data_IF_193902932065
#
_entry.id   IF_193902932065
#
_cell.length_a   1.000
_cell.length_b   1.000
_cell.length_c   1.000
_cell.angle_alpha   90.00
_cell.angle_beta   90.00
_cell.angle_gamma   90.00
#
_symmetry.space_group_name_H-M   'P 1'
#
loop_
_entity.id
_entity.type
_entity.pdbx_description
1 polymer ?
#
# COMPACT_ATOMS: atom_id res chain seq x y z
N UNK A 1 22.41 -18.56 12.95
CA UNK A 1 22.51 -18.32 14.13
C UNK A 1 23.34 -20.33 14.82
N UNK A 2 24.47 -19.71 15.86
CA UNK A 2 25.34 -20.87 16.13
C UNK A 2 24.86 -21.26 17.94
N UNK A 3 25.29 -21.87 18.44
CA UNK A 3 25.67 -22.77 19.34
C UNK A 3 26.93 -22.92 20.23
N UNK A 4 27.03 -21.98 21.25
CA UNK A 4 28.14 -22.56 21.96
C UNK A 4 28.87 -24.15 22.19
N UNK A 5 29.43 -24.62 22.38
CA UNK A 5 29.95 -26.00 22.19
C UNK A 5 29.97 -26.26 23.79
N UNK A 6 30.55 -25.05 24.81
CA UNK A 6 30.66 -25.49 26.29
C UNK A 6 28.88 -25.43 27.20
N UNK A 7 28.39 -24.11 26.68
CA UNK A 7 27.06 -23.99 27.42
C UNK A 7 25.99 -24.20 26.88
N UNK A 8 26.18 -24.54 25.38
CA UNK A 8 24.58 -24.72 24.67
C UNK A 8 24.19 -23.34 24.47
N UNK A 9 24.55 -22.27 24.74
CA UNK A 9 23.90 -21.01 24.60
C UNK A 9 23.54 -20.52 23.27
N UNK A 10 22.54 -20.32 22.49
CA UNK A 10 22.10 -20.20 21.42
C UNK A 10 23.10 -18.14 21.04
N UNK A 11 23.63 -18.20 19.73
CA UNK A 11 24.41 -16.45 19.83
C UNK A 11 24.13 -16.26 18.10
N UNK A 12 23.84 -15.25 17.73
CA UNK A 12 23.87 -14.60 16.64
C UNK A 12 25.03 -15.02 15.40
N UNK A 13 25.22 -15.11 14.72
CA UNK A 13 26.28 -15.68 13.51
C UNK A 13 27.65 -14.60 13.56
N UNK A 14 27.67 -13.40 13.57
CA UNK A 14 28.15 -12.46 14.09
C UNK A 14 29.02 -12.19 15.43
N UNK A 15 28.85 -13.26 16.49
CA UNK A 15 29.25 -13.32 17.82
C UNK A 15 30.36 -13.82 18.08
N UNK A 16 31.61 -13.43 18.26
CA UNK A 16 33.04 -14.22 18.02
C UNK A 16 33.06 -14.74 19.85
N UNK A 17 32.61 -14.72 20.82
CA UNK A 17 32.54 -14.56 22.11
C UNK A 17 31.61 -15.14 22.46
N UNK A 18 31.07 -16.12 23.34
CA UNK A 18 29.61 -16.45 24.29
C UNK A 18 29.26 -15.73 25.40
N UNK A 19 28.41 -14.96 25.20
CA UNK A 19 28.14 -13.91 26.38
C UNK A 19 27.65 -14.85 27.94
N UNK A 20 27.42 -15.84 27.74
CA UNK A 20 27.32 -16.95 29.15
C UNK A 20 28.72 -17.41 29.35
N UNK A 21 28.83 -18.16 28.80
CA UNK A 21 30.61 -18.31 29.56
C UNK A 21 32.01 -17.95 28.77
N UNK A 22 32.01 -17.06 27.90
CA UNK A 22 33.38 -16.51 27.55
C UNK A 22 33.84 -17.38 26.48
N UNK A 23 33.25 -18.85 26.02
CA UNK A 23 34.05 -19.51 24.46
C UNK A 23 33.85 -19.02 23.74
N UNK A 24 34.79 -19.52 23.01
CA UNK A 24 35.05 -18.94 21.18
C UNK A 24 34.21 -20.08 20.64
N UNK A 25 34.14 -21.07 20.91
CA UNK A 25 33.56 -22.60 20.12
C UNK A 25 32.46 -22.37 20.04
N UNK A 26 32.07 -22.74 19.00
CA UNK A 26 30.60 -22.60 18.14
C UNK A 26 30.43 -23.58 16.96
N UNK A 27 29.20 -24.28 17.20
CA UNK A 27 28.56 -24.81 16.35
C UNK A 27 27.60 -24.38 15.48
N UNK A 28 27.08 -24.99 14.37
CA UNK A 28 26.27 -23.65 13.32
C UNK A 28 24.87 -24.71 13.61
N UNK A 29 24.09 -23.66 13.57
CA UNK A 29 22.26 -24.43 14.01
C UNK A 29 21.69 -24.05 12.21
N UNK A 30 21.22 -25.15 11.89
CA UNK A 30 20.56 -25.06 10.54
C UNK A 30 19.30 -24.16 10.57
N UNK A 31 19.34 -23.08 9.76
CA UNK A 31 18.01 -22.35 9.79
C UNK A 31 16.31 -23.14 9.33
N UNK A 32 16.96 -24.22 8.19
CA UNK A 32 15.84 -25.13 8.08
C UNK A 32 15.30 -26.47 8.64
N UNK A 33 16.30 -26.75 8.94
CA UNK A 33 16.32 -27.97 10.15
C UNK A 33 16.35 -28.00 11.64
N UNK A 34 16.49 -27.04 12.30
CA UNK A 34 17.14 -26.83 13.39
C UNK A 34 18.54 -27.81 13.84
N UNK A 35 19.20 -28.73 12.86
CA UNK A 35 20.31 -29.32 13.27
C UNK A 35 22.05 -28.77 13.38
N UNK A 36 22.14 -28.87 14.63
CA UNK A 36 23.59 -28.70 14.79
C UNK A 36 24.48 -29.22 14.12
N UNK A 37 25.51 -28.49 13.32
CA UNK A 37 26.84 -29.32 13.01
C UNK A 37 28.08 -28.22 12.79
N UNK A 38 29.17 -28.86 12.45
CA UNK A 38 30.35 -28.31 12.25
C UNK A 38 30.54 -28.27 10.28
N UNK A 39 31.18 -27.39 10.15
CA UNK A 39 31.14 -26.54 9.01
C UNK A 39 30.40 -26.01 8.12
N UNK A 40 30.46 -25.50 6.53
CA UNK A 40 29.76 -24.70 5.80
C UNK A 40 28.28 -25.15 5.50
N UNK A 41 28.01 -26.65 5.12
CA UNK A 41 26.52 -26.95 5.18
C UNK A 41 25.97 -27.98 6.01
N UNK A 42 24.85 -27.96 5.91
CA UNK A 42 24.01 -28.62 6.83
C UNK A 42 23.80 -30.21 6.34
N UNK A 43 24.53 -31.07 7.07
CA UNK A 43 24.61 -32.60 6.80
C UNK A 43 22.86 -33.34 6.31
N UNK A 44 22.14 -32.78 6.92
CA UNK A 44 20.81 -32.95 7.12
C UNK A 44 20.32 -32.55 5.65
N UNK A 45 20.24 -31.65 5.77
CA UNK A 45 19.47 -30.83 4.42
C UNK A 45 20.29 -30.11 3.28
N UNK A 46 21.61 -30.32 3.39
CA UNK A 46 22.59 -30.16 2.30
C UNK A 46 22.94 -27.90 2.49
N UNK A 47 22.01 -27.39 3.05
CA UNK A 47 21.96 -25.89 3.05
C UNK A 47 23.05 -25.10 3.46
N UNK A 48 23.50 -23.95 3.04
CA UNK A 48 24.44 -23.57 3.13
C UNK A 48 24.46 -22.40 4.57
N UNK A 49 25.13 -22.24 5.04
CA UNK A 49 24.93 -21.54 6.27
C UNK A 49 25.15 -20.05 5.77
N UNK A 50 23.51 -19.08 6.38
CA UNK A 50 23.57 -17.97 6.10
C UNK A 50 22.72 -18.01 4.84
N UNK A 51 21.84 -18.90 3.91
CA UNK A 51 21.01 -19.77 3.35
C UNK A 51 19.53 -19.06 4.12
N UNK A 52 18.65 -18.19 3.75
CA UNK A 52 17.51 -17.46 4.56
C UNK A 52 16.74 -18.01 3.69
N UNK A 53 15.91 -18.67 3.79
CA UNK A 53 14.12 -18.79 3.44
C UNK A 53 13.60 -18.27 2.62
N UNK A 54 13.22 -17.83 1.93
CA UNK A 54 12.26 -16.85 0.98
C UNK A 54 11.11 -17.33 1.35
N UNK A 55 9.75 -16.48 1.34
CA UNK A 55 8.34 -16.54 1.94
C UNK A 55 7.98 -16.50 0.49
N UNK A 56 6.76 -17.09 0.13
CA UNK A 56 5.93 -17.42 -0.95
C UNK A 56 4.79 -16.59 -0.15
N UNK A 57 4.43 -15.03 -1.38
CA UNK A 57 3.11 -14.06 -1.06
C UNK A 57 1.88 -14.91 -1.21
N UNK A 58 2.04 -16.24 -1.95
CA UNK A 58 0.58 -16.57 -2.13
C UNK A 58 0.02 -17.69 -1.01
N UNK A 59 0.94 -18.15 -0.43
CA UNK A 59 0.64 -19.22 0.82
C UNK A 59 1.30 -18.85 1.83
N UNK A 60 2.57 -18.54 2.30
CA UNK A 60 3.21 -18.21 3.33
C UNK A 60 4.16 -18.84 3.41
N UNK A 61 4.37 -20.18 2.90
CA UNK A 61 4.94 -21.02 2.86
C UNK A 61 6.78 -20.50 2.96
N UNK A 62 7.62 -21.13 4.08
CA UNK A 62 8.87 -20.53 3.45
C UNK A 62 9.63 -21.82 2.68
N UNK A 63 10.88 -21.48 1.51
CA UNK A 63 11.36 -22.69 0.81
C UNK A 63 12.59 -21.40 0.61
N UNK A 64 13.38 -22.43 0.26
CA UNK A 64 15.01 -22.36 0.01
C UNK A 64 15.31 -21.89 -1.69
N UNK A 65 14.06 -22.48 -2.29
CA UNK A 65 14.51 -22.97 -3.83
C UNK A 65 13.67 -21.57 -4.34
N UNK A 66 14.40 -21.29 -5.71
CA UNK A 66 13.77 -19.98 -6.15
C UNK A 66 11.78 -19.74 -6.15
N UNK A 67 11.51 -21.00 -6.30
CA UNK A 67 9.99 -21.25 -6.42
C UNK A 67 9.75 -21.66 -5.01
N UNK A 68 8.10 -21.64 -5.19
CA UNK A 68 7.02 -22.26 -4.13
C UNK A 68 7.13 -23.39 -4.25
N UNK A 69 6.71 -24.61 -3.42
CA UNK A 69 6.70 -26.09 -3.75
C UNK A 69 5.20 -26.33 -4.29
N UNK A 70 4.33 -25.55 -3.37
CA UNK A 70 3.09 -25.55 -3.34
C UNK A 70 2.19 -25.01 -4.87
N UNK A 71 2.56 -23.53 -4.47
CA UNK A 71 1.89 -23.29 -5.99
C UNK A 71 2.91 -22.64 -7.25
N UNK A 72 3.74 -22.52 -6.92
CA UNK A 72 5.04 -22.76 -8.08
C UNK A 72 5.41 -20.77 -8.30
N UNK A 73 4.67 -20.17 -7.66
CA UNK A 73 5.07 -18.76 -7.72
C UNK A 73 6.76 -18.39 -6.93
N UNK A 74 6.96 -17.26 -7.84
CA UNK A 74 8.74 -16.96 -7.41
C UNK A 74 8.59 -16.89 -6.12
N UNK A 75 9.78 -16.76 -5.34
CA UNK A 75 9.74 -16.54 -3.78
C UNK A 75 10.73 -15.40 -3.60
N UNK A 76 10.47 -14.28 -2.61
CA UNK A 76 11.04 -13.15 -2.05
C UNK A 76 11.78 -13.42 -1.33
N UNK A 77 13.06 -12.41 -1.26
CA UNK A 77 13.70 -12.70 0.02
C UNK A 77 13.52 -11.55 0.90
N UNK A 78 12.48 -12.17 2.05
CA UNK A 78 12.32 -11.07 3.28
C UNK A 78 13.47 -11.26 4.28
N UNK A 79 14.22 -9.74 4.31
CA UNK A 79 15.35 -9.46 4.87
C UNK A 79 14.65 -9.50 6.57
N UNK A 80 14.17 -10.27 7.31
CA UNK A 80 13.85 -10.35 8.80
C UNK A 80 14.47 -8.74 9.34
N UNK A 81 14.07 -7.60 9.33
CA UNK A 81 14.42 -6.95 10.33
C UNK A 81 14.38 -6.83 11.54
N UNK A 82 15.16 -7.39 12.55
CA UNK A 82 15.17 -7.55 13.79
C UNK A 82 14.02 -5.89 14.65
N UNK A 83 13.22 -6.45 14.80
CA UNK A 83 12.81 -5.00 15.38
C UNK A 83 13.20 -5.01 17.00
N UNK A 84 14.05 -3.64 16.79
CA UNK A 84 14.91 -3.71 18.11
C UNK A 84 13.26 -3.05 19.44
N UNK A 85 13.50 -3.97 20.41
CA UNK A 85 12.14 -2.89 21.10
C UNK A 85 12.82 -1.85 21.79
N UNK A 86 13.20 -0.84 21.42
CA UNK A 86 13.38 0.55 22.13
C UNK A 86 12.10 1.18 21.62
N UNK A 87 11.31 2.09 22.49
CA UNK A 87 10.57 3.11 21.89
C UNK A 87 11.40 4.39 21.89
N UNK A 88 11.13 4.69 20.62
CA UNK A 88 11.69 6.08 20.09
C UNK A 88 10.98 6.87 20.39
N UNK A 89 11.61 7.80 21.33
CA UNK A 89 10.86 9.19 21.76
C UNK A 89 10.10 10.10 21.29
N UNK A 90 8.73 9.91 20.71
CA UNK A 90 7.93 10.58 19.66
C UNK A 90 8.47 12.45 20.26
N UNK A 91 8.78 12.95 19.78
CA UNK A 91 9.22 14.66 19.82
C UNK A 91 7.78 15.22 19.55
N UNK A 92 7.37 15.81 20.98
CA UNK A 92 6.08 16.58 20.66
C UNK A 92 6.56 17.50 19.96
N UNK A 93 6.05 18.33 18.77
CA UNK A 93 6.24 19.31 18.23
C UNK A 93 4.68 20.10 18.80
N UNK A 94 5.56 21.39 19.17
CA UNK A 94 4.25 22.55 19.86
C UNK A 94 2.82 22.91 18.57
N UNK A 95 1.93 22.39 18.77
CA UNK A 95 0.68 23.62 18.03
C UNK A 95 0.62 24.76 18.02
N UNK A 96 0.69 25.48 16.96
CA UNK A 96 0.53 27.05 17.18
C UNK A 96 -1.03 27.15 17.35
N UNK A 97 -1.41 28.12 17.88
CA UNK A 97 -2.78 28.43 18.87
C UNK A 97 -3.03 29.84 17.76
N UNK A 98 -3.98 29.34 17.06
CA UNK A 98 -4.86 30.19 16.43
C UNK A 98 -5.96 30.35 17.07
N UNK A 99 -6.30 31.99 17.56
CA UNK A 99 -7.28 32.53 19.18
C UNK A 99 -8.71 32.18 18.15
N UNK A 100 -9.52 31.55 18.73
CA UNK A 100 -10.74 31.87 18.57
C UNK A 100 -11.56 32.93 19.96
N UNK A 101 -11.89 33.74 19.22
CA UNK A 101 -13.14 34.76 19.82
C UNK A 101 -14.32 34.91 18.68
N UNK A 102 -14.97 33.95 18.68
CA UNK A 102 -16.33 34.05 18.79
C UNK A 102 -17.24 33.23 19.16
N UNK A 103 -18.51 32.89 20.11
CA UNK A 103 -19.31 32.33 20.81
C UNK A 103 -19.69 31.64 21.95
N UNK A 104 -19.93 33.44 22.76
CA UNK A 104 -20.32 32.55 23.71
C UNK A 104 -21.67 32.91 24.43
N UNK A 105 -22.51 33.12 23.06
CA UNK A 105 -24.27 33.32 23.25
C UNK A 105 -24.91 31.78 23.14
N UNK A 106 -24.53 30.86 22.98
CA UNK A 106 -25.57 29.86 22.41
C UNK A 106 -25.62 28.58 23.87
N UNK A 107 -25.36 28.89 24.80
CA UNK A 107 -25.14 28.20 26.12
C UNK A 107 -26.35 28.27 27.60
N UNK A 108 -27.19 28.95 26.90
CA UNK A 108 -28.48 28.94 27.70
C UNK A 108 -30.18 28.23 27.44
N UNK A 109 -29.81 27.53 26.80
CA UNK A 109 -31.27 26.96 26.30
C UNK A 109 -30.98 25.34 26.32
N UNK A 110 -30.21 24.94 26.91
CA UNK A 110 -30.22 23.10 27.11
C UNK A 110 -29.90 22.57 28.57
N UNK A 111 -31.12 23.40 29.67
CA UNK A 111 -31.53 23.08 30.53
C UNK A 111 -32.94 22.77 30.97
N UNK A 112 -33.72 21.84 29.94
CA UNK A 112 -35.34 22.04 30.45
C UNK A 112 -35.53 20.79 29.80
N UNK A 113 -35.09 19.76 29.63
CA UNK A 113 -35.72 18.39 29.25
C UNK A 113 -34.83 16.68 29.46
N UNK A 114 -35.07 17.31 30.77
CA UNK A 114 -34.88 16.22 31.74
C UNK A 114 -36.15 15.72 32.38
N UNK A 115 -37.08 14.55 31.86
CA UNK A 115 -38.32 14.36 31.67
C UNK A 115 -38.91 12.80 30.71
N UNK A 116 -38.24 11.93 31.44
CA UNK A 116 -39.00 10.41 31.86
C UNK A 116 -38.79 9.79 29.84
N UNK A 117 -38.36 8.54 30.23
CA UNK A 117 -38.08 7.05 29.35
C UNK A 117 -37.67 6.31 30.40
N UNK A 118 -38.43 5.47 31.08
CA UNK A 118 -38.54 3.87 32.01
C UNK A 118 -37.58 3.00 31.44
N UNK A 119 -36.68 2.07 31.78
CA UNK A 119 -36.06 0.91 31.83
C UNK A 119 -36.86 -0.29 30.76
N UNK A 120 -36.00 -0.51 29.91
CA UNK A 120 -35.88 -2.10 30.49
C UNK A 120 -34.63 -3.00 29.60
N UNK A 121 -33.89 -3.99 30.45
CA UNK A 121 -33.46 -5.14 29.82
C UNK A 121 -32.54 -5.32 28.90
N UNK A 122 -31.13 -5.21 29.61
CA UNK A 122 -29.89 -6.56 28.93
C UNK A 122 -30.16 -6.86 28.07
N UNK A 123 -29.05 -7.27 27.17
CA UNK A 123 -28.08 -8.14 26.72
C UNK A 123 -26.67 -7.63 26.96
N UNK A 124 -26.10 -8.49 27.65
CA UNK A 124 -24.70 -8.56 27.53
C UNK A 124 -24.56 -9.27 26.15
N UNK A 125 -23.94 -8.47 25.16
CA UNK A 125 -23.20 -8.80 24.13
C UNK A 125 -21.63 -8.49 23.98
N UNK A 126 -20.95 -9.41 23.88
CA UNK A 126 -19.12 -9.28 23.40
C UNK A 126 -19.12 -7.95 23.40
N UNK A 127 -18.44 -6.43 24.72
CA UNK A 127 -17.81 -5.15 24.20
C UNK A 127 -16.14 -6.02 23.63
N UNK A 128 -15.48 -6.81 24.13
CA UNK A 128 -14.27 -6.76 24.12
C UNK A 128 -14.23 -7.34 22.51
N UNK A 129 -14.91 -8.12 21.98
CA UNK A 129 -14.55 -8.79 20.57
C UNK A 129 -14.15 -7.31 19.18
N UNK A 130 -15.23 -6.26 20.09
CA UNK A 130 -15.53 -5.17 18.55
C UNK A 130 -14.03 -4.13 19.03
N UNK A 131 -13.66 -4.31 20.42
CA UNK A 131 -12.38 -3.14 20.30
C UNK A 131 -11.37 -3.58 19.73
N UNK A 132 -11.18 -4.77 20.02
CA UNK A 132 -9.75 -5.36 19.04
C UNK A 132 -9.87 -5.35 18.16
N UNK A 133 -10.93 -6.19 17.51
CA UNK A 133 -11.26 -5.95 16.01
C UNK A 133 -10.50 -4.49 15.41
N UNK A 134 -11.26 -3.41 15.84
CA UNK A 134 -11.66 -2.13 15.66
C UNK A 134 -9.76 -1.70 15.84
N UNK A 135 -9.38 -2.26 16.72
CA UNK A 135 -7.66 -1.20 17.43
C UNK A 135 -6.70 -2.56 16.02
N UNK A 136 -7.16 -3.52 15.46
CA UNK A 136 -6.21 -4.05 14.55
C UNK A 136 -6.53 -3.59 12.94
N UNK A 137 -7.90 -3.07 12.94
CA UNK A 137 -7.93 -2.54 11.47
C UNK A 137 -7.47 -1.24 11.66
N UNK A 138 -7.58 -0.58 12.71
CA UNK A 138 -6.67 1.05 12.42
C UNK A 138 -5.21 1.18 12.06
N UNK A 139 -4.26 -0.53 12.76
CA UNK A 139 -3.28 -0.53 12.50
C UNK A 139 -2.51 -1.31 11.26
N UNK A 140 -3.31 -1.50 10.37
CA UNK A 140 -2.40 -2.29 9.42
C UNK A 140 -1.29 -1.54 8.70
N UNK A 141 -0.33 -2.61 8.65
CA UNK A 141 0.70 -1.72 7.74
C UNK A 141 0.19 -1.81 5.64
N UNK A 142 1.03 -0.93 5.49
CA UNK A 142 0.63 0.41 4.50
C UNK A 142 0.23 -0.84 3.21
N UNK A 143 1.43 -1.64 2.98
CA UNK A 143 0.74 -2.62 1.67
C UNK A 143 0.14 -3.48 2.15
N UNK A 144 -0.49 -4.06 3.51
CA UNK A 144 -2.03 -4.81 3.29
C UNK A 144 -2.89 -4.03 3.27
N UNK A 145 -3.11 -2.91 4.29
CA UNK A 145 -4.14 -1.98 3.62
C UNK A 145 -4.27 -1.86 2.72
N UNK A 146 -3.54 -1.63 1.35
CA UNK A 146 -3.85 -1.61 0.33
C UNK A 146 -3.94 -2.31 -0.92
N UNK A 147 -4.07 -3.70 -0.38
CA UNK A 147 -4.34 -5.06 -0.89
C UNK A 147 -5.59 -5.71 -0.18
N UNK A 148 -6.73 -4.89 0.70
CA UNK A 148 -7.47 -5.64 1.77
C UNK A 148 -8.71 -5.86 0.81
N UNK A 149 -8.86 -7.34 0.52
CA UNK A 149 -9.95 -8.19 -0.42
C UNK A 149 -11.17 -7.10 -0.59
N UNK A 150 -11.99 -6.92 -1.85
CA UNK A 150 -12.98 -6.43 -2.19
C UNK A 150 -12.64 -4.95 -1.81
N UNK A 151 -11.76 -3.64 -1.97
CA UNK A 151 -11.52 -2.86 -1.55
C UNK A 151 -12.28 -1.93 -3.33
N UNK A 152 -12.91 -1.29 -3.00
CA UNK A 152 -13.14 -0.25 -4.10
C UNK A 152 -12.45 0.26 -5.12
N UNK A 153 -12.95 0.07 -6.69
CA UNK A 153 -12.32 0.51 -7.39
C UNK A 153 -12.54 1.67 -8.59
N UNK A 154 -11.30 1.75 -9.15
CA UNK A 154 -12.57 2.78 -10.18
C UNK A 154 -13.31 3.21 -10.82
N UNK A 155 -14.42 3.76 -11.02
CA UNK A 155 -15.83 4.22 -11.00
C UNK A 155 -16.39 3.07 -10.25
N UNK A 156 -16.01 2.38 -9.15
CA UNK A 156 -17.16 1.88 -8.13
C UNK A 156 -17.68 2.70 -7.22
N UNK A 157 -18.94 2.73 -6.46
CA UNK A 157 -19.70 3.95 -5.97
C UNK A 157 -18.84 4.49 -4.56
N UNK A 158 -19.27 5.94 -4.44
CA UNK A 158 -18.25 6.48 -3.62
C UNK A 158 -18.71 6.09 -1.81
N UNK A 159 -20.17 5.97 -1.75
CA UNK A 159 -20.87 6.09 -0.81
C UNK A 159 -19.66 4.57 -0.23
N UNK A 160 -19.84 3.66 -0.87
CA UNK A 160 -19.56 1.94 -0.47
C UNK A 160 -18.20 2.60 0.06
N UNK A 161 -17.04 2.94 -0.75
CA UNK A 161 -15.81 2.99 -0.60
C UNK A 161 -15.79 4.23 0.81
N UNK A 162 -16.62 5.31 0.68
CA UNK A 162 -16.55 5.80 2.41
C UNK A 162 -17.04 4.86 3.55
N UNK A 163 -17.41 4.31 2.87
CA UNK A 163 -18.04 3.06 4.36
C UNK A 163 -16.89 2.10 4.56
N UNK A 164 -16.63 1.61 3.59
CA UNK A 164 -15.16 0.89 3.35
C UNK A 164 -13.80 1.69 4.38
N UNK A 165 -13.48 2.45 3.67
CA UNK A 165 -12.33 3.58 4.31
C UNK A 165 -12.03 4.08 5.57
N UNK A 166 -13.39 4.17 5.94
CA UNK A 166 -13.87 5.16 7.33
C UNK A 166 -12.88 4.97 8.67
N UNK A 167 -12.44 3.25 8.52
CA UNK A 167 -11.48 2.79 9.33
C UNK A 167 -10.41 2.81 9.82
N UNK A 168 -9.71 3.48 8.17
CA UNK A 168 -8.49 3.47 8.34
C UNK A 168 -8.30 5.15 8.17
N UNK A 169 -7.43 5.47 9.29
CA UNK A 169 -7.00 7.03 9.01
C UNK A 169 -6.05 6.85 7.87
N UNK A 170 -5.25 6.15 7.38
CA UNK A 170 -4.61 6.39 6.09
C UNK A 170 -5.25 6.16 4.63
N UNK A 171 -6.43 6.19 4.57
CA UNK A 171 -7.41 6.33 3.82
C UNK A 171 -7.82 7.26 3.51
N UNK A 172 -8.30 8.10 3.14
CA UNK A 172 -9.34 8.94 3.14
C UNK A 172 -9.78 9.38 1.12
N UNK A 173 -10.96 9.69 2.10
CA UNK A 173 -12.02 8.95 0.90
C UNK A 173 -13.24 10.29 0.88
N UNK A 174 -13.14 11.56 -0.22
CA UNK A 174 -13.27 13.02 -0.45
C UNK A 174 -14.27 13.02 -1.21
N UNK A 175 -15.40 13.92 -1.11
CA UNK A 175 -16.36 14.35 -2.35
C UNK A 175 -15.57 15.53 -2.69
N UNK A 176 -14.53 15.79 -3.51
CA UNK A 176 -14.16 17.49 -3.73
C UNK A 176 -12.91 17.13 -5.09
N UNK A 177 -12.82 18.42 -5.74
CA UNK A 177 -11.76 18.36 -6.89
C UNK A 177 -10.52 19.60 -6.15
N UNK A 178 -10.64 19.04 -5.25
CA UNK A 178 -9.34 19.60 -4.27
C UNK A 178 -8.49 18.54 -4.14
N UNK A 179 -7.43 17.93 -4.66
CA UNK A 179 -6.47 16.61 -4.64
C UNK A 179 -5.16 17.24 -3.61
N UNK A 180 -5.11 18.48 -3.82
CA UNK A 180 -4.22 19.50 -3.46
C UNK A 180 -3.57 18.99 -1.52
N UNK A 181 -5.11 19.21 -1.01
CA UNK A 181 -4.72 19.19 0.85
C UNK A 181 -4.49 17.65 1.11
N UNK A 182 -4.47 16.78 0.18
CA UNK A 182 -4.12 15.37 0.84
C UNK A 182 -3.12 14.61 -0.03
N UNK A 183 -2.28 15.11 -0.28
CA UNK A 183 -0.98 14.98 -0.66
C UNK A 183 -0.42 14.00 0.04
N UNK A 184 -0.32 13.92 1.47
CA UNK A 184 -0.04 13.12 2.49
C UNK A 184 -0.56 11.90 2.97
N UNK A 185 -1.65 11.75 2.18
CA UNK A 185 -2.95 10.58 2.21
C UNK A 185 -2.13 9.43 1.86
N UNK A 186 -1.90 8.24 2.12
CA UNK A 186 -1.38 6.32 1.61
C UNK A 186 -2.46 6.35 0.63
N UNK A 187 -3.45 6.56 0.89
CA UNK A 187 -4.76 6.50 -0.19
C UNK A 187 -5.42 7.37 -0.13
N UNK A 188 -5.63 7.78 -1.43
CA UNK A 188 -6.77 9.00 -1.27
C UNK A 188 -7.90 8.70 -2.37
N UNK A 189 -9.17 8.03 -2.28
CA UNK A 189 -10.10 8.11 -3.29
C UNK A 189 -11.24 9.57 -3.35
N UNK A 190 -11.25 9.97 -4.20
CA UNK A 190 -12.10 10.63 -4.81
C UNK A 190 -13.38 11.09 -6.12
N UNK A 191 -14.26 11.17 -5.80
CA UNK A 191 -15.01 11.63 -6.65
C UNK A 191 -14.74 12.91 -7.99
N UNK A 192 -15.20 12.78 -9.15
CA UNK A 192 -14.74 14.18 -10.17
C UNK A 192 -16.03 15.38 -9.54
N UNK A 193 -15.72 16.39 -10.50
CA UNK A 193 -16.56 17.26 -10.32
C UNK A 193 -18.03 17.30 -10.41
N UNK A 194 -18.38 16.44 -11.24
CA UNK A 194 -20.00 15.86 -11.21
C UNK A 194 -19.93 15.03 -10.10
N UNK A 195 -21.45 15.20 -9.97
CA UNK A 195 -21.83 14.25 -8.23
C UNK A 195 -22.80 13.18 -8.30
N UNK A 196 -22.10 12.09 -9.43
CA UNK A 196 -22.43 11.00 -10.54
C UNK A 196 -22.28 9.82 -9.28
N UNK A 197 -21.33 9.75 -8.38
CA UNK A 197 -21.49 9.09 -6.91
C UNK A 197 -19.94 8.08 -7.12
N UNK A 198 -19.80 8.26 -8.43
CA UNK A 198 -18.43 7.28 -8.61
C UNK A 198 -16.96 7.73 -8.52
N UNK A 199 -16.12 6.73 -8.11
CA UNK A 199 -14.97 7.31 -7.95
C UNK A 199 -14.66 7.26 -9.71
N UNK A 200 -13.70 8.63 -9.56
CA UNK A 200 -13.12 8.50 -10.65
C UNK A 200 -11.48 9.14 -10.48
N UNK A 201 -11.15 8.95 -9.41
CA UNK A 201 -9.74 9.59 -9.05
C UNK A 201 -9.24 8.19 -7.80
N UNK A 202 -8.36 7.78 -8.01
CA UNK A 202 -7.53 7.06 -6.91
C UNK A 202 -6.13 7.55 -6.81
N UNK A 203 -5.41 7.95 -5.83
CA UNK A 203 -3.78 8.19 -6.00
C UNK A 203 -3.55 7.22 -4.86
N UNK A 204 -2.26 6.76 -4.81
CA UNK A 204 -1.74 5.65 -3.74
C UNK A 204 -0.27 6.34 -3.72
N UNK A 205 0.10 6.97 -2.40
CA UNK A 205 1.30 7.91 -2.09
C UNK A 205 1.85 7.30 -1.19
N UNK A 206 3.66 6.56 -1.75
CA UNK A 206 3.94 5.31 -0.85
C UNK A 206 5.52 6.42 -0.50
N UNK A 207 5.39 7.70 -0.44
CA UNK A 207 6.23 8.60 0.04
C UNK A 207 6.80 8.16 1.34
N UNK A 208 5.89 8.27 1.89
CA UNK A 208 6.08 7.90 3.53
C UNK A 208 6.14 6.58 4.35
N UNK A 209 6.73 5.53 2.73
CA UNK A 209 6.31 4.08 3.26
C UNK A 209 7.68 3.61 3.37
N UNK A 210 7.64 2.56 4.99
CA UNK A 210 9.13 2.70 5.74
C UNK A 210 10.01 2.09 4.70
N UNK A 211 9.68 1.23 3.40
CA UNK A 211 10.35 0.36 2.59
C UNK A 211 10.29 0.85 1.32
N UNK A 212 10.03 2.14 0.89
CA UNK A 212 9.89 3.02 -0.61
C UNK A 212 11.26 2.76 -1.08
N UNK A 213 12.48 2.77 -0.51
CA UNK A 213 13.86 2.22 -1.43
C UNK A 213 14.00 0.71 -1.90
N UNK A 214 13.10 -0.26 -1.52
CA UNK A 214 12.97 -1.65 -1.54
C UNK A 214 11.89 -1.89 -2.63
N UNK A 215 11.07 -0.52 -2.73
CA UNK A 215 10.35 -0.68 -4.31
C UNK A 215 10.65 -1.15 -5.15
N UNK A 216 9.82 -1.82 -6.24
CA UNK A 216 10.78 -1.31 -8.28
C UNK A 216 8.96 -1.06 -8.55
N UNK A 217 9.16 -0.71 -9.70
CA UNK A 217 7.79 -0.77 -10.62
C UNK A 217 7.01 -1.56 -10.55
N UNK A 218 6.98 -2.82 -10.84
CA UNK A 218 6.41 -3.93 -10.58
C UNK A 218 5.76 -4.22 -9.37
N UNK A 219 5.70 -3.59 -8.04
CA UNK A 219 5.61 -3.60 -6.72
C UNK A 219 4.33 -2.51 -7.17
N UNK A 220 4.34 -1.48 -7.93
CA UNK A 220 3.31 -0.05 -7.72
C UNK A 220 2.78 -0.75 -8.88
N UNK A 221 2.74 -1.11 -10.14
CA UNK A 221 1.82 -1.70 -11.21
C UNK A 221 1.09 -2.73 -10.79
N UNK A 222 1.77 -3.74 -9.32
CA UNK A 222 0.67 -5.01 -9.30
C UNK A 222 -0.57 -4.04 -8.48
N UNK A 223 0.27 -3.25 -7.46
CA UNK A 223 -1.13 -2.37 -6.72
C UNK A 223 -1.54 -1.76 -7.67
N UNK A 224 -1.68 -0.93 -8.51
CA UNK A 224 -2.49 0.34 -9.33
C UNK A 224 -3.20 -0.40 -10.33
N UNK A 225 -3.03 -1.77 -10.23
CA UNK A 225 -3.81 -2.39 -11.48
C UNK A 225 -5.02 -3.19 -10.50
N UNK A 226 -4.97 -3.43 -9.48
CA UNK A 226 -5.85 -4.33 -8.55
C UNK A 226 -7.00 -3.35 -8.71
N UNK A 227 -6.88 -1.67 -8.77
CA UNK A 227 -8.03 -0.70 -8.88
C UNK A 227 -8.52 -0.58 -10.01
N UNK A 228 -7.96 -1.28 -11.15
CA UNK A 228 -8.75 -1.15 -12.16
C UNK A 228 -10.11 -1.65 -12.26
N UNK A 229 -11.65 -1.33 -12.88
CA UNK A 229 -12.47 -1.89 -12.94
C UNK A 229 -12.79 -2.76 -14.15
N UNK A 230 -11.86 -4.00 -14.87
CA UNK A 230 -12.01 -4.42 -15.80
C UNK A 230 -13.03 -4.91 -16.31
N UNK A 231 -13.91 -5.08 -15.94
CA UNK A 231 -15.07 -5.06 -16.47
C UNK A 231 -16.31 -4.01 -17.40
N UNK A 232 -15.15 -3.05 -16.66
CA UNK A 232 -16.07 -1.89 -17.54
C UNK A 232 -15.14 -1.44 -18.72
N UNK A 233 -13.33 -1.21 -18.10
CA UNK A 233 -12.38 -1.33 -19.08
C UNK A 233 -12.21 -2.21 -20.48
N UNK A 234 -12.72 -3.15 -19.91
CA UNK A 234 -12.39 -4.14 -21.24
C UNK A 234 -13.86 -4.18 -22.52
N UNK A 235 -15.03 -3.41 -21.81
CA UNK A 235 -16.26 -3.26 -22.46
C UNK A 235 -16.20 -1.96 -23.12
N UNK A 236 -15.43 -0.98 -22.58
CA UNK A 236 -15.78 0.45 -23.09
C UNK A 236 -14.67 1.03 -23.29
N UNK A 237 -13.27 0.38 -23.39
CA UNK A 237 -12.37 1.26 -23.65
C UNK A 237 -10.92 0.48 -24.65
N UNK A 238 -10.50 1.25 -25.51
CA UNK A 238 -9.00 0.57 -26.30
C UNK A 238 -8.11 1.19 -25.66
N UNK A 239 -7.14 0.44 -25.73
CA UNK A 239 -5.55 0.72 -25.50
C UNK A 239 -5.32 1.91 -26.30
N UNK A 240 -4.21 2.95 -26.39
CA UNK A 240 -4.46 3.89 -26.90
C UNK A 240 -2.90 4.08 -27.06
N UNK A 241 -1.97 4.04 -25.75
CA UNK A 241 -0.75 4.13 -26.18
C UNK A 241 0.09 3.85 -24.17
N UNK A 242 0.84 4.02 -24.10
CA UNK A 242 2.36 3.96 -23.13
C UNK A 242 3.04 4.56 -23.08
N UNK A 243 3.93 5.24 -22.44
CA UNK A 243 4.99 5.82 -22.49
C UNK A 243 5.67 5.72 -20.92
N UNK A 244 7.21 6.27 -21.22
CA UNK A 244 7.87 6.75 -20.52
C UNK A 244 8.55 8.34 -20.35
N UNK A 245 7.92 8.86 -19.41
CA UNK A 245 8.86 10.09 -19.78
C UNK A 245 9.88 10.07 -18.36
N UNK A 246 11.22 11.13 -18.66
CA UNK A 246 12.22 11.36 -17.54
C UNK A 246 13.02 12.47 -18.14
N UNK A 247 12.68 13.55 -16.70
CA UNK A 247 12.87 14.98 -16.77
C UNK A 247 14.63 14.94 -17.47
N UNK A 248 15.43 15.70 -18.34
CA UNK A 248 16.40 15.82 -18.63
C UNK A 248 17.17 16.51 -17.52
N UNK A 249 16.36 17.41 -16.74
CA UNK A 249 16.89 18.04 -15.66
C UNK A 249 16.87 17.05 -14.31
N UNK A 250 17.09 15.99 -14.33
CA UNK A 250 17.03 14.88 -13.50
C UNK A 250 15.64 14.84 -12.87
N UNK A 251 15.43 13.84 -11.71
CA UNK A 251 14.82 13.82 -10.63
C UNK A 251 13.39 13.83 -10.64
N UNK A 252 12.88 13.26 -11.74
CA UNK A 252 11.25 12.66 -12.10
C UNK A 252 11.17 12.00 -13.57
N UNK A 253 10.94 10.87 -13.18
CA UNK A 253 10.26 10.23 -14.03
C UNK A 253 8.51 9.56 -14.18
N UNK A 254 8.34 9.21 -14.89
CA UNK A 254 6.49 8.60 -15.03
C UNK A 254 6.48 8.10 -16.35
N UNK A 255 5.63 6.90 -15.87
CA UNK A 255 5.34 5.51 -16.57
C UNK A 255 3.70 6.45 -16.68
N UNK A 256 3.09 6.03 -18.09
CA UNK A 256 1.95 6.63 -18.39
C UNK A 256 1.55 5.51 -19.11
N UNK A 257 -0.21 4.69 -18.45
CA UNK A 257 -0.54 3.66 -19.45
C UNK A 257 -1.87 4.29 -19.79
N UNK A 258 -2.30 4.84 -21.24
CA UNK A 258 -3.75 6.05 -21.37
C UNK A 258 -4.85 4.25 -22.45
N UNK A 259 -5.50 4.78 -22.23
CA UNK A 259 -6.98 4.06 -23.01
C UNK A 259 -8.17 5.21 -23.35
N UNK A 260 -8.84 5.17 -24.65
CA UNK A 260 -9.62 5.57 -24.80
C UNK A 260 -10.34 5.22 -25.06
N UNK A 261 -12.25 6.08 -24.92
CA UNK A 261 -13.47 5.27 -24.98
C UNK A 261 -13.53 4.83 -26.45
N UNK A 262 -13.99 3.33 -26.31
CA UNK A 262 -13.90 3.11 -28.60
C UNK A 262 -15.44 3.06 -28.29
N UNK A 263 -16.44 2.42 -29.70
CA UNK A 263 -17.45 2.48 -29.74
C UNK A 263 -18.51 2.55 -29.01
N UNK A 264 -18.73 0.98 -28.10
CA UNK A 264 -19.50 1.39 -27.59
C UNK A 264 -19.44 2.03 -25.91
N UNK A 265 -18.23 2.29 -25.86
CA UNK A 265 -17.90 3.02 -24.84
C UNK A 265 -18.74 4.54 -25.27
N UNK A 266 -18.33 5.35 -26.11
CA UNK A 266 -18.85 6.14 -26.93
C UNK A 266 -20.41 6.60 -27.08
N UNK A 267 -21.07 4.88 -27.03
CA UNK A 267 -22.79 5.62 -27.34
C UNK A 267 -22.99 5.32 -26.02
N UNK A 268 -22.43 4.57 -24.89
CA UNK A 268 -22.59 4.06 -23.75
C UNK A 268 -23.13 5.72 -22.65
N UNK A 269 -22.03 6.56 -23.04
CA UNK A 269 -21.83 7.69 -22.28
C UNK A 269 -22.71 8.35 -23.23
N UNK A 270 -23.38 8.24 -24.34
CA UNK A 270 -24.49 9.01 -25.06
C UNK A 270 -25.67 8.76 -24.21
N UNK A 271 -26.26 7.32 -23.99
CA UNK A 271 -27.45 6.47 -23.76
C UNK A 271 -27.60 6.56 -21.99
N UNK A 272 -26.85 7.17 -21.62
CA UNK A 272 -27.14 7.21 -19.96
C UNK A 272 -25.89 7.32 -18.86
N UNK A 273 -24.57 6.59 -19.16
CA UNK A 273 -23.83 5.56 -18.72
C UNK A 273 -22.27 7.34 -18.71
N UNK A 274 -23.33 8.63 -18.73
CA UNK A 274 -22.36 9.86 -18.62
C UNK A 274 -21.06 9.82 -17.38
N UNK A 275 -21.01 9.27 -16.31
CA UNK A 275 -19.82 9.00 -15.84
C UNK A 275 -18.61 8.47 -16.07
N UNK A 276 -18.75 7.97 -17.64
CA UNK A 276 -17.30 7.27 -18.30
C UNK A 276 -16.36 8.38 -18.86
N UNK A 277 -15.76 8.49 -18.60
CA UNK A 277 -14.73 9.43 -19.10
C UNK A 277 -13.68 9.17 -20.13
N UNK A 278 -13.57 10.33 -21.57
CA UNK A 278 -13.47 10.30 -22.62
C UNK A 278 -12.07 9.39 -22.59
N UNK A 279 -11.08 9.34 -21.66
CA UNK A 279 -9.58 8.66 -21.51
C UNK A 279 -9.72 8.13 -19.88
N UNK A 280 -9.55 6.62 -20.06
CA UNK A 280 -9.22 6.00 -18.85
C UNK A 280 -7.45 6.57 -18.78
N UNK A 281 -6.63 6.54 -17.72
CA UNK A 281 -5.48 6.84 -17.48
C UNK A 281 -4.82 6.43 -15.53
N UNK A 282 -3.70 5.68 -15.81
CA UNK A 282 -2.99 5.95 -15.08
C UNK A 282 -1.50 5.73 -15.52
N UNK A 283 -0.79 7.07 -14.43
CA UNK A 283 0.55 7.25 -14.12
C UNK A 283 1.21 6.60 -12.68
N UNK A 284 2.59 6.17 -13.18
CA UNK A 284 3.65 6.43 -11.82
C UNK A 284 4.27 7.19 -12.19
N UNK A 285 4.66 7.80 -10.85
CA UNK A 285 6.05 9.01 -10.83
C UNK A 285 6.78 8.18 -9.82
N UNK A 286 8.21 8.29 -9.84
CA UNK A 286 8.95 8.31 -9.40
C UNK A 286 9.82 9.41 -9.21
N UNK A 287 10.47 9.63 -8.11
CA UNK A 287 11.26 10.45 -7.58
C UNK A 287 12.33 10.86 -7.33
N UNK A 288 13.42 11.62 -7.22
CA UNK A 288 14.72 11.36 -6.03
C UNK A 288 15.09 10.25 -4.77
N UNK A 289 13.63 10.88 -3.92
CA UNK A 289 13.78 10.04 -3.09
C UNK A 289 13.52 9.13 -2.88
N UNK A 290 13.94 8.16 -3.85
CA UNK A 290 12.53 7.30 -4.30
C UNK A 290 11.30 6.88 -4.03
N UNK A 291 10.42 8.09 -3.66
CA UNK A 291 8.91 8.62 -3.78
C UNK A 291 8.66 8.09 -5.22
N UNK A 292 7.62 6.75 -4.71
CA UNK A 292 6.54 6.50 -5.54
C UNK A 292 5.28 6.97 -5.04
N UNK A 293 4.65 7.59 -6.07
CA UNK A 293 3.04 7.85 -6.43
C UNK A 293 2.63 7.02 -7.48
N UNK A 294 1.42 6.45 -7.23
CA UNK A 294 0.20 5.94 -8.58
C UNK A 294 -0.63 6.85 -8.65
N UNK A 295 -0.95 7.53 -9.55
CA UNK A 295 -2.59 8.09 -9.93
C UNK A 295 -3.11 7.26 -10.76
N UNK A 296 -4.65 7.30 -10.41
CA UNK A 296 -5.01 6.97 -11.86
C UNK A 296 -6.48 7.70 -11.77
N UNK A 297 -6.36 8.34 -13.11
CA UNK A 297 -7.89 9.37 -13.31
C UNK A 297 -7.56 9.98 -14.86
N UNK A 298 -8.47 10.64 -15.34
CA UNK A 298 -8.89 11.19 -16.62
C UNK A 298 -7.91 12.24 -17.24
N UNK A 299 -7.09 12.85 -16.14
CA UNK A 299 -6.22 13.92 -16.06
C UNK A 299 -4.65 12.91 -16.49
N UNK A 300 -4.06 11.54 -16.14
CA UNK A 300 -3.27 11.15 -15.82
C UNK A 300 -2.65 11.14 -17.07
N UNK A 301 -3.37 10.97 -18.24
CA UNK A 301 -3.02 10.73 -19.78
C UNK A 301 -1.85 11.96 -20.10
N UNK A 302 -2.04 12.72 -19.42
CA UNK A 302 -1.16 14.01 -19.67
C UNK A 302 -0.09 13.80 -19.02
N UNK A 303 1.34 13.73 -19.50
CA UNK A 303 3.01 13.90 -19.49
C UNK A 303 3.20 15.40 -19.18
N UNK A 304 4.17 15.40 -18.64
CA UNK A 304 4.82 16.41 -18.02
C UNK A 304 5.25 17.08 -19.41
N UNK A 305 5.83 16.59 -20.34
CA UNK A 305 6.45 16.65 -21.77
C UNK A 305 5.29 17.43 -22.31
N UNK A 306 4.19 17.58 -22.21
CA UNK A 306 3.19 17.98 -22.81
C UNK A 306 2.34 19.19 -21.95
N UNK A 307 2.92 19.78 -20.98
CA UNK A 307 2.56 20.85 -20.16
C UNK A 307 3.78 21.40 -20.30
N UNK A 308 4.90 21.23 -20.13
CA UNK A 308 6.21 22.27 -20.16
C UNK A 308 6.56 22.26 -21.83
N UNK A 309 7.99 22.83 -22.16
CA UNK A 309 8.82 22.73 -22.91
C UNK A 309 9.04 21.28 -23.19
N UNK A 310 8.74 20.96 -24.57
CA UNK A 310 8.45 19.18 -24.96
C UNK A 310 10.26 19.06 -24.90
N UNK A 311 11.56 19.61 -25.07
CA UNK A 311 12.90 19.42 -25.04
C UNK A 311 13.48 19.03 -23.54
N UNK A 312 12.63 19.18 -22.36
CA UNK A 312 12.89 18.94 -21.60
C UNK A 312 12.49 17.46 -21.05
N UNK A 313 12.13 16.91 -21.52
CA UNK A 313 11.83 15.66 -20.75
C UNK A 313 12.45 14.68 -22.17
N UNK A 314 12.88 13.20 -22.07
CA UNK A 314 12.77 12.44 -22.79
C UNK A 314 11.88 11.36 -23.12
N UNK A 315 10.78 11.01 -23.93
CA UNK A 315 9.68 10.39 -24.08
C UNK A 315 10.16 8.98 -24.84
N UNK A 316 9.68 7.95 -24.31
CA UNK A 316 9.95 6.65 -24.99
C UNK A 316 8.42 6.02 -24.93
N UNK A 317 8.61 5.00 -25.75
CA UNK A 317 7.24 4.08 -25.81
C UNK A 317 7.24 2.95 -24.62
N UNK A 318 6.72 2.50 -23.93
CA UNK A 318 6.47 1.91 -22.66
C UNK A 318 6.22 0.57 -23.15
N UNK A 319 6.52 -0.59 -23.46
CA UNK A 319 6.09 -1.71 -23.51
C UNK A 319 5.54 -2.57 -22.39
N UNK A 320 4.26 -2.09 -22.01
CA UNK A 320 3.69 -2.83 -20.71
C UNK A 320 2.21 -3.45 -21.16
N UNK A 321 2.64 -4.70 -20.19
CA UNK A 321 1.27 -5.56 -20.52
C UNK A 321 0.68 -5.86 -18.88
N UNK A 322 -0.46 -4.91 -19.24
CA UNK A 322 -1.04 -4.85 -17.83
C UNK A 322 -2.31 -6.19 -17.11
N UNK A 323 -2.17 -7.18 -17.94
CA UNK A 323 -2.78 -8.73 -17.71
C UNK A 323 -2.30 -9.32 -16.94
N UNK A 324 -0.73 -8.81 -17.20
CA UNK A 324 0.42 -9.58 -16.43
C UNK A 324 -0.07 -9.30 -14.50
N UNK A 325 -0.83 -8.41 -14.28
CA UNK A 325 -1.15 -7.54 -13.03
C UNK A 325 -2.25 -8.00 -12.53
N UNK A 326 -3.10 -8.16 -13.42
CA UNK A 326 -4.15 -8.79 -12.55
C UNK A 326 -4.62 -9.91 -12.27
N UNK A 327 -5.28 -9.96 -10.42
CA UNK A 327 -5.23 -10.82 -9.62
C UNK A 327 -6.41 -11.32 -10.17
#
# INVERSE_FOLDING_TARGET
MKKCEYCGSKAADDVVQCAGCGAKEFKNICTSCETTFLGNKCPNCNVTIGDKPRTCLNCGKNSLEPVCPDCRADLINRRIVQVNPYPTAVRQIPKKKSGIVASLITLLFIVVFIGVISSTNSDKSDKNTISYKNTIRQNLPDMELLILKEHPKFYGDYKAAKSFWKEFDKAIVVNASGTTLYEDALLLVTTGDSDNGVITNVTINLSDYEKKHDLELDNVMRLICDYIPYDIINQYYDFKEAFHEVSKYGRYEAYHYVMELNDKGKEAKKSGESYLQSKFAFKIIHRNDNDWIAKMNYIAYKGNHNKFKADAYDVVAWDVDIEKYRK
#
